data_IF_747370146124
#
_entry.id   IF_747370146124
#
_cell.length_a   1.000
_cell.length_b   1.000
_cell.length_c   1.000
_cell.angle_alpha   90.00
_cell.angle_beta   90.00
_cell.angle_gamma   90.00
#
_symmetry.space_group_name_H-M   'P 1'
#
loop_
_entity.id
_entity.type
_entity.pdbx_description
1 polymer ?
#
# COMPACT_ATOMS: atom_id res chain seq x y z
N UNK A 1 77.26 32.70 18.43
CA UNK A 1 77.29 31.15 18.09
C UNK A 1 75.80 30.47 18.33
N UNK A 2 75.72 29.76 17.10
CA UNK A 2 74.45 29.13 17.47
C UNK A 2 74.34 27.84 17.47
N UNK A 3 73.06 27.52 18.30
CA UNK A 3 73.13 25.92 18.63
C UNK A 3 72.51 25.34 18.24
N UNK A 4 73.59 24.37 17.75
CA UNK A 4 72.93 23.53 16.42
C UNK A 4 73.18 21.82 16.66
N UNK A 5 72.60 21.78 18.14
CA UNK A 5 72.51 20.41 19.05
C UNK A 5 71.44 19.94 19.71
N UNK A 6 70.09 20.59 19.19
CA UNK A 6 69.08 20.04 19.41
C UNK A 6 68.17 18.91 18.96
N UNK A 7 69.09 17.26 18.74
CA UNK A 7 68.55 16.21 18.04
C UNK A 7 67.61 15.55 19.05
N UNK A 8 66.43 15.40 18.32
CA UNK A 8 65.29 14.99 19.31
C UNK A 8 65.95 13.67 19.56
N UNK A 9 65.49 13.12 20.67
CA UNK A 9 65.64 11.87 21.30
C UNK A 9 65.64 10.85 20.66
N UNK A 10 66.27 9.52 20.19
CA UNK A 10 65.93 8.44 19.78
C UNK A 10 64.51 7.78 20.16
N UNK A 11 64.27 7.66 21.60
CA UNK A 11 63.33 6.89 22.14
C UNK A 11 61.94 7.92 21.44
N UNK A 12 61.90 9.08 20.98
CA UNK A 12 60.45 10.21 21.26
C UNK A 12 60.10 9.93 19.40
N UNK A 13 60.99 9.59 18.74
CA UNK A 13 61.24 9.85 17.20
C UNK A 13 60.39 8.98 16.59
N UNK A 14 59.29 8.10 16.70
CA UNK A 14 58.30 6.97 16.13
C UNK A 14 57.08 7.75 16.85
N UNK A 15 57.44 8.13 18.28
CA UNK A 15 56.20 8.73 18.65
C UNK A 15 55.51 10.64 17.61
N UNK A 16 56.59 11.51 17.77
CA UNK A 16 56.61 12.66 16.75
C UNK A 16 56.82 12.19 15.50
N UNK A 17 57.15 11.19 14.59
CA UNK A 17 56.61 10.88 13.10
C UNK A 17 55.28 10.41 13.11
N UNK A 18 54.89 9.66 14.08
CA UNK A 18 53.38 8.92 13.92
C UNK A 18 52.74 10.30 14.28
N UNK A 19 52.69 10.85 15.20
CA UNK A 19 51.88 12.53 15.37
C UNK A 19 52.09 13.23 13.67
N UNK A 20 53.52 13.38 14.06
CA UNK A 20 53.65 14.48 12.33
C UNK A 20 53.25 13.68 11.17
N UNK A 21 52.64 12.73 10.77
CA UNK A 21 52.04 12.08 10.09
C UNK A 21 50.72 12.08 9.96
N UNK A 22 50.21 11.99 11.27
CA UNK A 22 48.93 12.26 11.47
C UNK A 22 48.35 13.78 11.75
N UNK A 23 49.16 14.81 11.94
CA UNK A 23 48.76 16.23 11.38
C UNK A 23 49.29 16.63 10.17
N UNK A 24 50.08 16.32 9.40
CA UNK A 24 49.85 15.99 8.41
C UNK A 24 48.90 15.17 7.53
N UNK A 25 48.41 14.53 7.49
CA UNK A 25 47.29 13.63 6.85
C UNK A 25 45.87 14.35 7.44
N UNK A 26 45.76 14.94 8.75
CA UNK A 26 44.70 15.86 9.17
C UNK A 26 44.86 17.13 8.29
N UNK A 27 46.05 17.55 7.95
CA UNK A 27 46.21 19.51 7.65
C UNK A 27 46.78 19.21 6.29
N UNK A 28 46.51 18.46 5.24
CA UNK A 28 46.63 17.81 4.59
C UNK A 28 45.45 18.96 3.08
N UNK A 29 45.26 20.07 4.09
CA UNK A 29 44.75 21.09 3.11
C UNK A 29 46.08 21.41 1.59
N UNK A 30 45.36 20.63 1.02
CA UNK A 30 46.26 20.37 -0.45
C UNK A 30 46.57 22.06 -0.59
N UNK A 31 47.91 22.56 -0.62
CA UNK A 31 48.70 23.63 -0.91
C UNK A 31 48.00 24.25 -2.25
N UNK A 32 47.51 25.55 -1.86
CA UNK A 32 46.57 26.38 -2.88
C UNK A 32 47.96 26.58 -4.29
N UNK A 33 46.70 26.68 -5.60
CA UNK A 33 48.35 27.46 -6.22
C UNK A 33 49.35 28.50 -6.16
N UNK A 34 48.59 29.59 -5.09
CA UNK A 34 49.06 30.92 -4.65
C UNK A 34 50.10 30.05 -3.83
N UNK A 35 49.79 29.39 -2.75
CA UNK A 35 50.79 29.25 -1.53
C UNK A 35 52.14 28.14 -2.55
N UNK A 36 51.48 27.14 -3.47
CA UNK A 36 52.77 26.77 -4.07
C UNK A 36 53.34 27.74 -4.78
N UNK A 37 53.36 28.84 -5.18
CA UNK A 37 54.14 30.12 -5.80
C UNK A 37 55.01 30.36 -4.89
N UNK A 38 54.55 31.12 -3.72
CA UNK A 38 54.77 31.28 -2.80
C UNK A 38 55.98 30.45 -1.82
N UNK A 39 55.80 29.38 -1.50
CA UNK A 39 56.37 28.23 -0.84
C UNK A 39 57.62 27.91 -1.76
N UNK A 40 57.48 27.70 -3.50
CA UNK A 40 58.45 27.72 -4.34
C UNK A 40 59.58 29.00 -4.73
N UNK A 41 59.44 30.31 -4.40
CA UNK A 41 59.76 31.24 -4.71
C UNK A 41 61.05 31.29 -3.71
N UNK A 42 60.18 30.95 -2.30
CA UNK A 42 61.15 31.13 -0.77
C UNK A 42 62.42 29.83 -1.01
N UNK A 43 61.92 28.91 -1.48
CA UNK A 43 62.88 27.92 -1.72
C UNK A 43 63.72 27.55 -3.41
N UNK A 44 63.78 28.42 -3.73
CA UNK A 44 64.50 28.64 -5.02
C UNK A 44 64.65 27.65 -5.55
N UNK A 45 63.48 26.94 -5.87
CA UNK A 45 62.91 26.12 -6.67
C UNK A 45 63.33 26.42 -8.31
N UNK A 46 63.36 25.53 -9.20
CA UNK A 46 62.92 26.01 -10.98
C UNK A 46 61.57 25.87 -11.10
N UNK A 47 61.80 26.77 -11.59
CA UNK A 47 60.25 27.58 -12.11
C UNK A 47 59.63 26.28 -13.38
N UNK A 48 59.84 25.32 -13.58
CA UNK A 48 59.71 23.99 -14.06
C UNK A 48 58.68 22.91 -12.88
N UNK A 49 59.36 23.19 -12.03
CA UNK A 49 58.62 22.01 -11.13
C UNK A 49 57.52 22.92 -10.58
N UNK A 50 57.52 24.01 -10.20
CA UNK A 50 56.18 24.88 -9.61
C UNK A 50 55.16 24.80 -10.73
N UNK A 51 55.61 25.15 -11.78
CA UNK A 51 54.30 24.83 -12.83
C UNK A 51 53.66 23.29 -13.20
N UNK A 52 54.36 22.51 -12.85
CA UNK A 52 54.03 21.26 -13.17
C UNK A 52 53.41 20.80 -11.45
N UNK A 53 53.67 21.28 -10.55
CA UNK A 53 52.78 20.83 -9.27
C UNK A 53 51.11 21.35 -9.69
N UNK A 54 51.04 23.11 -9.73
CA UNK A 54 50.16 23.78 -10.14
C UNK A 54 49.06 23.12 -11.17
N UNK A 55 50.09 22.56 -12.23
CA UNK A 55 48.75 21.88 -13.09
C UNK A 55 48.43 20.50 -12.55
N UNK A 56 49.65 19.81 -11.14
CA UNK A 56 48.70 18.44 -10.94
C UNK A 56 48.12 18.98 -9.74
N UNK A 57 47.24 19.64 -9.21
CA UNK A 57 46.85 20.38 -8.28
C UNK A 57 45.59 20.83 -8.85
N UNK A 58 45.64 21.42 -9.92
CA UNK A 58 44.59 21.83 -10.60
C UNK A 58 43.81 20.68 -11.36
N UNK A 59 44.52 19.99 -11.78
CA UNK A 59 43.95 18.48 -12.29
C UNK A 59 43.43 18.07 -11.55
N UNK A 60 43.74 18.07 -9.99
CA UNK A 60 43.51 16.70 -8.88
C UNK A 60 42.20 17.56 -8.35
N UNK A 61 42.18 18.92 -8.37
CA UNK A 61 40.85 20.20 -8.24
C UNK A 61 39.87 19.63 -9.28
N UNK A 62 40.14 19.61 -10.37
CA UNK A 62 39.10 19.48 -11.41
C UNK A 62 38.60 18.51 -11.41
N UNK A 63 39.52 16.68 -11.01
CA UNK A 63 38.61 15.51 -11.15
C UNK A 63 38.00 15.46 -9.69
N UNK A 64 38.19 16.42 -8.83
CA UNK A 64 37.39 16.08 -7.42
C UNK A 64 35.96 17.28 -7.77
N UNK A 65 36.11 18.53 -8.30
CA UNK A 65 34.70 18.92 -8.83
C UNK A 65 34.20 18.47 -9.73
N UNK A 66 34.87 17.27 -10.64
CA UNK A 66 33.96 16.32 -11.98
C UNK A 66 33.35 15.84 -10.77
N UNK A 67 33.88 14.72 -10.03
CA UNK A 67 33.43 14.07 -8.96
C UNK A 67 32.24 14.24 -8.38
N UNK A 68 32.22 15.32 -7.32
CA UNK A 68 31.06 15.87 -6.97
C UNK A 68 30.34 16.64 -7.60
N UNK A 69 30.08 16.78 -8.92
CA UNK A 69 29.23 17.29 -9.88
C UNK A 69 28.28 15.91 -10.20
N UNK A 70 28.97 15.07 -10.69
CA UNK A 70 28.40 14.08 -10.83
C UNK A 70 27.74 13.29 -9.86
N UNK A 71 28.58 13.08 -8.62
CA UNK A 71 27.68 12.55 -7.69
C UNK A 71 26.39 13.25 -7.03
N UNK A 72 26.57 15.05 -7.66
CA UNK A 72 24.93 15.53 -7.09
C UNK A 72 24.17 15.30 -8.27
N UNK A 73 24.38 14.92 -9.50
CA UNK A 73 23.61 14.78 -10.61
C UNK A 73 22.87 13.37 -10.13
N UNK A 74 23.75 12.53 -10.00
CA UNK A 74 23.00 11.23 -9.77
C UNK A 74 22.32 11.26 -8.47
N UNK A 75 22.84 11.80 -7.73
CA UNK A 75 21.49 11.85 -6.46
C UNK A 75 20.72 12.59 -6.86
N UNK A 76 20.27 13.95 -7.47
CA UNK A 76 19.24 14.36 -7.83
C UNK A 76 18.63 13.65 -9.04
N UNK A 77 18.81 13.06 -10.10
CA UNK A 77 18.18 12.03 -10.86
C UNK A 77 17.69 10.83 -10.14
N UNK A 78 18.53 10.23 -9.16
CA UNK A 78 18.07 9.33 -8.12
C UNK A 78 16.73 9.52 -7.50
N UNK A 79 16.63 11.05 -6.51
CA UNK A 79 15.11 11.89 -6.01
C UNK A 79 14.28 11.97 -7.22
N UNK A 80 14.47 12.16 -8.43
CA UNK A 80 13.49 12.34 -9.39
C UNK A 80 12.88 11.35 -9.55
N UNK A 81 13.54 10.21 -10.33
CA UNK A 81 13.29 8.74 -10.67
C UNK A 81 12.19 8.21 -9.12
N UNK A 82 12.58 8.49 -8.41
CA UNK A 82 11.82 8.20 -6.95
C UNK A 82 10.36 8.72 -7.05
N UNK A 83 10.43 9.59 -6.95
CA UNK A 83 9.75 10.88 -6.72
C UNK A 83 8.20 10.37 -7.72
N UNK A 84 8.31 10.64 -8.99
CA UNK A 84 7.76 10.08 -10.14
C UNK A 84 7.57 8.90 -10.01
N UNK A 85 8.10 7.67 -9.39
CA UNK A 85 7.75 6.83 -9.03
C UNK A 85 6.44 6.64 -8.16
N UNK A 86 7.04 7.11 -7.10
CA UNK A 86 6.00 7.14 -5.89
C UNK A 86 4.69 7.73 -6.24
N UNK A 87 4.37 8.67 -6.92
CA UNK A 87 3.60 9.14 -7.63
C UNK A 87 2.39 8.41 -8.40
N UNK A 88 2.98 7.77 -9.49
CA UNK A 88 2.51 6.71 -9.97
C UNK A 88 1.80 5.98 -9.84
N UNK A 89 2.62 5.14 -8.34
CA UNK A 89 2.57 3.53 -7.21
C UNK A 89 1.19 4.52 -6.64
N UNK A 90 0.80 5.74 -6.07
CA UNK A 90 0.51 6.01 -5.49
C UNK A 90 -1.24 5.93 -6.08
N UNK A 91 -0.86 6.70 -7.46
CA UNK A 91 -2.61 6.55 -8.17
C UNK A 91 -2.70 5.32 -8.36
N UNK A 92 -1.95 4.80 -8.90
CA UNK A 92 -2.38 2.72 -9.01
C UNK A 92 -3.10 2.12 -7.51
N UNK A 93 -2.54 2.39 -6.36
CA UNK A 93 -3.04 1.95 -5.25
C UNK A 93 -4.31 2.21 -4.99
N UNK A 94 -4.61 4.00 -4.81
CA UNK A 94 -5.99 4.57 -4.84
C UNK A 94 -7.02 4.12 -6.13
N UNK A 95 -6.76 3.92 -7.39
CA UNK A 95 -7.41 3.28 -8.26
C UNK A 95 -7.98 2.18 -7.92
N UNK A 96 -6.88 1.15 -7.35
CA UNK A 96 -7.19 -0.42 -7.10
C UNK A 96 -8.41 -0.16 -6.00
N UNK A 97 -7.73 0.51 -4.69
CA UNK A 97 -8.88 0.84 -3.79
C UNK A 97 -10.16 1.03 -4.22
N UNK A 98 -10.38 1.78 -5.01
CA UNK A 98 -11.69 2.58 -5.44
C UNK A 98 -12.33 1.67 -6.27
N UNK A 99 -11.33 0.86 -7.21
CA UNK A 99 -12.40 -0.66 -7.62
C UNK A 99 -12.74 -1.41 -6.84
N UNK A 100 -11.97 -1.43 -6.47
CA UNK A 100 -12.63 -2.71 -4.64
C UNK A 100 -13.84 -1.69 -4.30
N UNK A 101 -14.36 -0.85 -4.16
CA UNK A 101 -14.85 0.28 -3.65
C UNK A 101 -16.24 -0.44 -4.76
N UNK A 102 -16.40 0.07 -5.67
CA UNK A 102 -16.60 -0.62 -6.76
C UNK A 102 -17.80 -1.62 -6.65
N UNK A 103 -16.87 -2.55 -6.88
CA UNK A 103 -17.32 -4.14 -6.50
C UNK A 103 -18.15 -4.41 -5.42
N UNK A 104 -18.03 -3.76 -4.29
CA UNK A 104 -18.50 -3.88 -3.37
C UNK A 104 -19.86 -2.98 -3.51
N UNK A 105 -20.13 -2.28 -3.49
CA UNK A 105 -21.22 -1.52 -3.83
C UNK A 105 -22.12 -2.57 -4.82
N UNK A 106 -21.63 -3.27 -5.94
CA UNK A 106 -22.39 -4.22 -6.85
C UNK A 106 -22.98 -5.60 -5.60
N UNK A 107 -22.01 -5.77 -4.59
CA UNK A 107 -22.48 -6.72 -3.69
C UNK A 107 -23.48 -6.48 -3.01
N UNK A 108 -23.96 -5.24 -2.56
CA UNK A 108 -24.49 -4.46 -2.05
C UNK A 108 -25.97 -4.10 -2.23
N UNK A 109 -25.26 -3.80 -3.77
CA UNK A 109 -27.10 -3.83 -4.58
C UNK A 109 -27.74 -4.87 -4.42
N UNK A 110 -27.08 -6.41 -4.91
CA UNK A 110 -27.87 -7.76 -5.00
C UNK A 110 -28.30 -7.99 -3.72
N UNK A 111 -27.57 -7.66 -2.05
CA UNK A 111 -28.33 -7.61 -1.53
C UNK A 111 -29.11 -6.94 -0.86
N UNK A 112 -29.24 -5.95 -1.09
CA UNK A 112 -30.60 -5.22 -0.91
C UNK A 112 -31.79 -5.90 -2.21
N UNK A 113 -31.17 -6.13 -3.00
CA UNK A 113 -32.37 -6.77 -3.83
C UNK A 113 -32.89 -7.41 -3.03
N UNK A 114 -32.54 -8.54 -2.47
CA UNK A 114 -32.96 -9.54 -1.57
C UNK A 114 -33.40 -9.38 -0.83
N UNK A 115 -33.41 -8.24 0.23
CA UNK A 115 -34.23 -7.89 1.08
C UNK A 115 -35.51 -7.52 0.49
N UNK A 116 -35.19 -6.65 -0.76
CA UNK A 116 -36.70 -5.99 -1.38
C UNK A 116 -37.66 -7.26 -2.27
N UNK A 117 -37.41 -8.78 -2.15
CA UNK A 117 -38.20 -9.99 -2.47
C UNK A 117 -38.97 -9.89 -1.30
N UNK A 118 -38.28 -9.64 -0.21
CA UNK A 118 -39.58 -10.23 1.52
C UNK A 118 -40.87 -10.16 1.21
N UNK A 119 -40.95 -8.58 0.60
CA UNK A 119 -42.85 -8.32 0.71
C UNK A 119 -43.47 -9.22 -0.37
N UNK A 120 -43.14 -9.66 -1.55
CA UNK A 120 -43.33 -10.46 -2.03
C UNK A 120 -43.74 -12.07 -1.42
N UNK A 121 -42.32 -12.70 -1.11
CA UNK A 121 -42.53 -13.37 0.04
C UNK A 121 -43.98 -13.76 0.88
N UNK A 122 -43.98 -12.04 1.81
CA UNK A 122 -45.17 -12.01 2.30
C UNK A 122 -46.43 -12.43 2.04
N UNK A 123 -46.91 -11.85 0.80
CA UNK A 123 -47.82 -11.98 0.04
C UNK A 123 -48.08 -13.05 -0.62
N UNK A 124 -47.18 -13.63 -0.53
CA UNK A 124 -47.43 -14.75 -1.21
C UNK A 124 -47.87 -16.10 0.00
N UNK A 125 -46.97 -15.80 0.88
CA UNK A 125 -47.19 -16.48 2.62
C UNK A 125 -48.80 -16.31 2.97
N UNK A 126 -49.02 -15.24 2.90
CA UNK A 126 -50.15 -14.72 3.68
C UNK A 126 -51.63 -15.32 1.73
N UNK A 127 -51.13 -14.76 0.96
CA UNK A 127 -52.30 -15.77 -0.25
C UNK A 127 -52.64 -17.35 0.32
N UNK A 128 -51.87 -17.89 0.51
CA UNK A 128 -51.87 -19.58 0.75
C UNK A 128 -51.92 -19.97 2.33
N UNK A 129 -51.55 -19.56 3.01
CA UNK A 129 -51.67 -19.94 4.85
C UNK A 129 -52.33 -18.35 5.58
N UNK A 130 -53.39 -18.86 5.85
CA UNK A 130 -54.50 -17.49 6.28
C UNK A 130 -53.90 -17.59 7.82
N UNK A 131 -53.00 -18.64 8.30
CA UNK A 131 -52.71 -18.93 9.51
C UNK A 131 -51.04 -18.41 10.29
N UNK A 132 -50.23 -18.49 9.14
CA UNK A 132 -49.32 -18.36 9.18
C UNK A 132 -48.17 -16.72 9.59
N UNK A 133 -48.63 -16.80 11.05
CA UNK A 133 -48.20 -15.05 11.56
C UNK A 133 -46.41 -15.14 11.65
N UNK A 134 -46.24 -16.42 12.19
CA UNK A 134 -44.75 -16.71 12.42
C UNK A 134 -43.80 -16.22 11.48
N UNK A 135 -44.16 -17.16 10.39
CA UNK A 135 -42.98 -16.53 9.03
C UNK A 135 -43.36 -15.38 8.60
N UNK A 136 -44.64 -14.78 8.60
CA UNK A 136 -44.85 -13.74 7.66
C UNK A 136 -43.87 -11.94 9.22
N UNK A 137 -44.22 -12.51 10.30
CA UNK A 137 -43.50 -12.03 11.35
C UNK A 137 -42.04 -12.01 10.92
N UNK A 138 -41.44 -13.25 10.68
CA UNK A 138 -40.18 -13.12 10.68
C UNK A 138 -39.42 -12.60 9.32
N UNK A 139 -40.24 -12.91 8.18
CA UNK A 139 -40.18 -12.12 7.05
C UNK A 139 -40.37 -10.48 7.25
N UNK A 140 -40.84 -10.06 8.19
CA UNK A 140 -41.05 -8.70 8.07
C UNK A 140 -40.18 -7.76 8.81
N UNK A 141 -39.47 -8.77 10.09
CA UNK A 141 -38.23 -8.47 11.21
C UNK A 141 -37.19 -8.40 10.21
N UNK A 142 -37.10 -9.34 9.68
CA UNK A 142 -35.49 -9.26 9.16
C UNK A 142 -35.61 -8.18 7.78
N UNK A 143 -36.49 -7.88 7.24
CA UNK A 143 -36.61 -6.92 6.14
C UNK A 143 -36.34 -5.80 7.15
N UNK A 144 -37.22 -5.34 8.22
CA UNK A 144 -37.13 -4.35 9.24
C UNK A 144 -35.39 -3.63 9.30
N UNK A 145 -34.89 -4.80 9.77
CA UNK A 145 -33.62 -4.80 10.29
C UNK A 145 -32.49 -4.53 9.24
N UNK A 146 -32.74 -5.19 8.19
CA UNK A 146 -32.14 -4.36 7.10
C UNK A 146 -32.34 -3.25 6.85
N UNK A 147 -33.85 -2.28 6.42
CA UNK A 147 -33.88 -0.72 6.31
C UNK A 147 -33.35 -0.12 7.72
N UNK A 148 -33.08 -0.89 8.80
CA UNK A 148 -32.80 -0.25 9.84
C UNK A 148 -31.40 0.20 10.38
N UNK A 149 -30.58 -0.71 9.23
CA UNK A 149 -29.05 -0.87 9.43
C UNK A 149 -28.39 0.39 8.53
N UNK A 150 -27.98 1.64 9.57
CA UNK A 150 -27.21 2.05 8.84
C UNK A 150 -25.87 2.45 8.55
N UNK A 151 -25.01 2.02 8.98
CA UNK A 151 -23.74 1.29 8.83
C UNK A 151 -23.49 0.07 8.36
N UNK A 152 -22.07 -0.28 7.54
CA UNK A 152 -21.47 -1.70 6.63
C UNK A 152 -22.00 -2.71 7.36
N UNK A 153 -21.45 -2.77 8.96
CA UNK A 153 -21.66 -3.30 9.43
C UNK A 153 -22.79 -3.95 10.43
N UNK A 154 -23.64 -3.28 10.46
CA UNK A 154 -25.00 -3.10 10.89
C UNK A 154 -25.63 -4.27 9.51
N UNK A 155 -25.61 -3.68 8.40
CA UNK A 155 -26.04 -3.77 7.28
C UNK A 155 -25.42 -5.59 6.95
N UNK A 156 -24.25 -6.06 7.05
CA UNK A 156 -23.78 -7.28 7.40
C UNK A 156 -24.27 -8.12 7.97
N UNK A 157 -24.73 -7.93 9.36
CA UNK A 157 -25.77 -8.39 10.21
C UNK A 157 -26.88 -8.64 9.88
N UNK A 158 -27.74 -7.70 8.87
CA UNK A 158 -29.04 -7.79 8.70
C UNK A 158 -28.91 -8.37 7.88
N UNK A 159 -28.66 -8.66 6.58
CA UNK A 159 -28.53 -9.65 5.26
C UNK A 159 -28.44 -10.82 5.88
N UNK A 160 -27.63 -11.49 6.80
CA UNK A 160 -27.61 -12.67 7.66
C UNK A 160 -28.81 -13.08 7.62
N UNK A 161 -29.53 -11.84 8.59
CA UNK A 161 -31.10 -12.58 9.27
C UNK A 161 -32.57 -12.54 8.29
N UNK A 162 -31.90 -11.82 6.78
CA UNK A 162 -32.52 -11.93 5.45
C UNK A 162 -32.60 -13.26 4.53
N UNK A 163 -31.19 -13.40 5.26
CA UNK A 163 -30.78 -14.79 4.38
C UNK A 163 -31.27 -16.24 5.38
N UNK A 164 -31.25 -15.89 6.45
CA UNK A 164 -32.10 -17.37 7.63
C UNK A 164 -33.35 -17.10 7.65
N UNK A 165 -34.14 -16.29 7.50
CA UNK A 165 -35.49 -15.86 6.82
C UNK A 165 -36.33 -16.11 5.53
N UNK A 166 -35.38 -16.11 4.50
CA UNK A 166 -35.59 -16.85 3.36
C UNK A 166 -35.37 -18.03 2.77
N UNK A 167 -34.36 -18.87 3.85
CA UNK A 167 -33.86 -20.44 3.82
C UNK A 167 -35.06 -20.49 4.81
N UNK A 168 -35.64 -20.30 6.13
CA UNK A 168 -36.77 -20.88 7.30
C UNK A 168 -38.11 -21.12 5.89
N UNK A 169 -38.32 -19.66 5.24
CA UNK A 169 -39.37 -19.74 4.28
C UNK A 169 -39.23 -20.40 3.20
N UNK A 170 -38.17 -20.90 2.45
CA UNK A 170 -38.23 -22.28 1.60
C UNK A 170 -38.77 -23.32 2.47
N UNK A 171 -37.84 -23.73 3.57
CA UNK A 171 -38.10 -24.86 4.91
C UNK A 171 -39.67 -24.87 4.49
N UNK A 172 -40.28 -23.48 5.12
CA UNK A 172 -41.76 -23.96 5.15
C UNK A 172 -42.22 -24.27 3.88
N UNK A 173 -41.81 -23.28 2.86
CA UNK A 173 -42.60 -23.80 1.50
C UNK A 173 -42.24 -25.28 1.28
N UNK A 174 -41.50 -25.93 1.23
CA UNK A 174 -41.36 -27.27 0.71
C UNK A 174 -42.05 -28.29 1.80
N UNK A 175 -42.84 -27.96 2.88
CA UNK A 175 -43.34 -28.77 3.08
C UNK A 175 -45.08 -27.90 3.18
N UNK A 176 -45.59 -27.30 2.66
CA UNK A 176 -46.42 -27.13 2.09
C UNK A 176 -47.00 -27.22 0.97
N UNK A 177 -47.64 -28.59 0.19
CA UNK A 177 -48.23 -28.59 -1.17
C UNK A 177 -49.36 -27.57 -1.75
N UNK A 178 -49.81 -26.64 -1.33
CA UNK A 178 -50.52 -26.04 -1.78
C UNK A 178 -49.65 -24.80 -2.50
N UNK A 179 -48.88 -24.32 -1.63
CA UNK A 179 -47.05 -23.26 -2.21
C UNK A 179 -46.72 -23.57 -2.85
N UNK A 180 -46.48 -24.80 -3.24
CA UNK A 180 -45.62 -25.12 -3.98
C UNK A 180 -46.24 -25.70 -5.36
N UNK A 181 -47.72 -25.93 -5.70
CA UNK A 181 -48.09 -25.68 -6.63
C UNK A 181 -48.22 -23.86 -7.27
N UNK A 182 -47.96 -23.33 -6.78
CA UNK A 182 -48.11 -22.03 -6.83
C UNK A 182 -47.81 -21.42 -7.99
N UNK A 183 -48.04 -20.74 -8.71
CA UNK A 183 -47.19 -20.21 -9.88
C UNK A 183 -46.65 -18.73 -9.46
N UNK A 184 -46.90 -18.18 -8.34
CA UNK A 184 -46.71 -16.93 -7.88
C UNK A 184 -45.04 -17.39 -6.74
N UNK A 185 -45.63 -18.78 -6.05
CA UNK A 185 -44.09 -19.19 -5.65
C UNK A 185 -43.35 -19.32 -6.73
N UNK A 186 -43.55 -20.21 -7.38
CA UNK A 186 -42.57 -20.89 -8.31
C UNK A 186 -41.45 -19.72 -9.28
N UNK A 187 -42.26 -18.30 -9.78
CA UNK A 187 -41.65 -17.19 -10.10
C UNK A 187 -40.70 -16.42 -8.99
N UNK A 188 -41.45 -16.45 -7.77
CA UNK A 188 -40.58 -16.41 -6.73
C UNK A 188 -39.23 -16.82 -6.60
N UNK A 189 -39.72 -18.07 -6.63
CA UNK A 189 -38.32 -19.12 -6.70
C UNK A 189 -36.78 -18.50 -7.56
N UNK A 190 -37.40 -18.23 -8.68
CA UNK A 190 -36.52 -18.18 -9.59
C UNK A 190 -35.74 -16.71 -9.35
N UNK A 191 -36.71 -15.60 -9.16
CA UNK A 191 -36.29 -14.22 -8.62
C UNK A 191 -34.58 -14.63 -6.83
N UNK A 192 -35.55 -15.29 -6.43
CA UNK A 192 -34.67 -15.83 -5.28
C UNK A 192 -33.38 -16.03 -6.06
N UNK A 193 -33.74 -17.49 -6.69
CA UNK A 193 -31.93 -18.23 -7.04
C UNK A 193 -31.33 -17.32 -8.21
N UNK A 194 -32.30 -16.18 -8.83
CA UNK A 194 -31.17 -15.32 -9.95
C UNK A 194 -30.54 -13.94 -9.09
N UNK A 195 -30.93 -13.79 -7.85
CA UNK A 195 -30.07 -13.11 -7.30
C UNK A 195 -29.40 -13.77 -6.26
N UNK A 196 -29.33 -15.14 -6.02
CA UNK A 196 -28.33 -15.82 -5.41
C UNK A 196 -26.75 -15.55 -6.19
N UNK A 197 -27.51 -16.66 -7.66
CA UNK A 197 -26.26 -16.49 -8.87
C UNK A 197 -25.68 -15.53 -8.90
N UNK A 198 -26.78 -13.50 -8.80
CA UNK A 198 -26.08 -12.41 -8.70
C UNK A 198 -24.73 -12.57 -7.91
N UNK A 199 -25.56 -12.55 -6.22
CA UNK A 199 -24.57 -12.12 -5.45
C UNK A 199 -23.14 -13.31 -5.81
N UNK A 200 -23.51 -14.57 -5.93
CA UNK A 200 -21.97 -15.05 -5.62
C UNK A 200 -20.87 -14.63 -7.29
N UNK A 201 -21.81 -13.75 -8.34
CA UNK A 201 -20.83 -13.87 -9.50
C UNK A 201 -20.09 -12.46 -8.92
N UNK A 202 -20.79 -11.25 -8.18
CA UNK A 202 -20.25 -10.14 -7.58
C UNK A 202 -19.49 -10.17 -6.56
N UNK A 203 -19.85 -11.30 -5.58
CA UNK A 203 -19.04 -11.19 -4.87
C UNK A 203 -17.55 -12.34 -4.96
N UNK A 204 -17.96 -12.94 -6.33
CA UNK A 204 -16.46 -13.42 -6.89
C UNK A 204 -15.34 -12.25 -7.46
N UNK A 205 -16.46 -11.39 -8.12
CA UNK A 205 -15.74 -10.11 -8.41
C UNK A 205 -15.21 -8.72 -7.71
N UNK A 206 -16.01 -9.13 -6.63
CA UNK A 206 -15.50 -8.16 -5.37
C UNK A 206 -13.93 -8.87 -4.65
N UNK A 207 -13.80 -10.22 -4.52
CA UNK A 207 -12.46 -10.88 -4.49
C UNK A 207 -11.70 -10.89 -5.23
N UNK A 208 -12.25 -11.18 -6.54
CA UNK A 208 -10.76 -11.13 -7.24
C UNK A 208 -9.72 -9.09 -7.14
N UNK A 209 -10.69 -8.11 -6.79
CA UNK A 209 -10.58 -6.79 -6.88
C UNK A 209 -9.65 -7.00 -5.76
N UNK A 210 -9.83 -7.40 -4.95
CA UNK A 210 -9.54 -7.68 -3.64
C UNK A 210 -8.19 -8.21 -3.21
N UNK A 211 -8.14 -9.48 -4.11
CA UNK A 211 -6.67 -10.01 -4.56
C UNK A 211 -5.91 -9.06 -5.22
N UNK A 212 -6.72 -8.57 -6.39
CA UNK A 212 -5.00 -7.90 -6.74
C UNK A 212 -4.95 -6.53 -6.40
N UNK A 213 -6.36 -6.05 -5.60
CA UNK A 213 -5.02 -4.69 -4.25
C UNK A 213 -4.64 -5.03 -4.04
N UNK A 214 -4.77 -6.47 -2.74
CA UNK A 214 -3.75 -6.62 -1.70
C UNK A 214 -2.83 -7.04 -2.45
N UNK A 215 -2.61 -8.07 -3.63
CA UNK A 215 -1.63 -8.04 -4.48
C UNK A 215 -0.18 -6.88 -4.50
N UNK A 216 -0.87 -5.61 -4.92
CA UNK A 216 -0.27 -4.73 -5.52
C UNK A 216 0.58 -4.05 -4.27
N UNK A 217 -0.13 -4.08 -3.14
CA UNK A 217 0.33 -3.82 -1.63
C UNK A 217 1.18 -4.07 -0.97
N UNK A 218 1.17 -5.50 -0.97
CA UNK A 218 1.90 -6.45 -0.60
C UNK A 218 3.32 -6.89 -1.21
N UNK A 219 2.77 -6.47 -2.40
CA UNK A 219 4.74 -6.78 -3.35
C UNK A 219 5.88 -5.66 -2.74
N UNK A 220 6.95 -6.64 -3.08
CA UNK A 220 7.89 -5.54 -2.96
C UNK A 220 8.21 -4.54 -4.28
N UNK A 221 8.67 -3.57 -4.47
CA UNK A 221 9.24 -2.27 -3.47
C UNK A 221 7.85 -1.41 -2.83
N UNK A 222 6.92 -1.77 -3.28
CA UNK A 222 5.36 -1.52 -3.30
C UNK A 222 5.08 -0.99 -1.93
N UNK A 223 5.07 -2.67 -1.17
CA UNK A 223 5.11 -2.58 0.11
C UNK A 223 5.37 -1.90 1.43
N UNK A 224 6.53 -0.94 1.08
CA UNK A 224 7.15 -0.02 2.45
C UNK A 224 6.28 1.09 1.69
N UNK A 225 6.23 1.58 0.66
CA UNK A 225 5.35 2.91 0.31
C UNK A 225 3.77 2.62 0.65
N UNK A 226 3.36 2.18 0.68
CA UNK A 226 1.56 1.33 0.99
C UNK A 226 1.65 1.62 2.34
N UNK A 227 2.32 1.11 3.61
CA UNK A 227 2.38 1.37 4.85
C UNK A 227 2.67 3.07 5.23
N UNK A 228 3.68 3.39 4.59
CA UNK A 228 4.22 4.74 5.26
C UNK A 228 2.44 5.65 4.44
N UNK A 229 2.17 5.03 3.28
CA UNK A 229 1.10 6.21 2.94
C UNK A 229 -0.34 5.66 2.98
N UNK A 230 -0.56 5.04 4.40
CA UNK A 230 -1.46 4.57 4.98
C UNK A 230 -3.03 3.67 4.09
N UNK A 231 -1.86 2.87 2.93
CA UNK A 231 -2.49 1.95 2.20
C UNK A 231 -2.87 0.81 2.83
N UNK A 232 -3.46 0.09 3.43
CA UNK A 232 -4.09 -0.99 4.18
C UNK A 232 -4.94 -2.46 3.46
N UNK A 233 -4.40 -3.47 3.61
CA UNK A 233 -5.27 -4.46 3.00
C UNK A 233 -6.68 -4.34 3.58
N UNK A 234 -7.35 -5.44 2.10
CA UNK A 234 -8.93 -5.40 2.51
C UNK A 234 -9.19 -6.56 2.53
N UNK A 235 -10.36 -7.25 3.15
CA UNK A 235 -10.69 -8.47 3.39
C UNK A 235 -11.63 -9.13 2.56
N UNK A 236 -11.45 -10.37 2.02
CA UNK A 236 -12.57 -10.88 1.14
C UNK A 236 -13.77 -11.21 1.83
N UNK A 237 -14.46 -10.94 1.26
CA UNK A 237 -15.59 -11.92 1.37
C UNK A 237 -16.43 -12.63 1.28
N UNK A 238 -16.45 -13.73 2.73
CA UNK A 238 -17.03 -14.97 2.86
C UNK A 238 -18.45 -15.22 3.07
N UNK A 239 -18.93 -15.79 2.98
CA UNK A 239 -19.86 -16.76 3.19
C UNK A 239 -19.52 -17.30 4.67
N UNK A 240 -20.52 -17.17 6.00
CA UNK A 240 -20.30 -17.43 7.34
C UNK A 240 -19.93 -18.90 7.23
N UNK A 241 -20.35 -19.96 6.52
CA UNK A 241 -20.28 -21.49 5.95
C UNK A 241 -19.05 -21.54 5.54
N UNK A 242 -17.44 -21.16 6.32
CA UNK A 242 -16.28 -21.91 6.15
C UNK A 242 -15.49 -21.40 6.92
N UNK A 243 -16.19 -22.30 8.19
CA UNK A 243 -15.23 -22.95 9.45
C UNK A 243 -14.49 -24.11 9.03
N UNK A 244 -13.05 -24.42 8.54
CA UNK A 244 -12.50 -25.56 8.34
C UNK A 244 -12.42 -26.73 9.26
#
# INVERSE_FOLDING_TARGET
MNNLDKRIPESMTSEVLELASRNYANHSQAYSASELIQAGTEAQIPGEFIQQAIQEVRSRQNRRHKQRKILAIVGASFLAISGIWSIGTYNSFSRRASQVEAKWAQVENQLQRRADLIPNLVRVTQAYTKHEKEMVSLLQQSRQAYLQADTPEKKAVAVEQVNDAINRFQDYAANNSQLQSSQLFTNLQYEIAGTENRIAVERMRYNQAVQRYNQTIQQFPNSVLAQGLGFEAQSFFQTATTEP
#
